data_IF_534340716272
#
_entry.id   IF_534340716272
#
_cell.length_a   1.000
_cell.length_b   1.000
_cell.length_c   1.000
_cell.angle_alpha   90.00
_cell.angle_beta   90.00
_cell.angle_gamma   90.00
#
_symmetry.space_group_name_H-M   'P 1'
#
loop_
_entity.id
_entity.type
_entity.pdbx_description
1 polymer ?
#
# COMPACT_ATOMS: atom_id res chain seq x y z
N UNK A 1 21.36 -4.53 15.84
CA UNK A 1 20.45 -3.60 16.48
C UNK A 1 19.69 -3.08 18.05
N UNK A 2 20.08 -1.71 18.40
CA UNK A 2 19.47 -1.75 19.58
C UNK A 2 18.45 -1.99 19.58
N UNK A 3 17.40 -2.07 21.66
CA UNK A 3 16.17 -1.92 21.27
C UNK A 3 15.57 -1.11 20.92
N UNK A 4 16.23 0.33 21.21
CA UNK A 4 15.77 1.44 20.73
C UNK A 4 15.43 1.78 19.23
N UNK A 5 16.62 1.06 18.59
CA UNK A 5 16.19 1.37 17.07
C UNK A 5 14.98 0.24 16.74
N UNK A 6 15.10 -0.95 17.30
CA UNK A 6 14.18 -1.96 16.90
C UNK A 6 12.66 -1.55 17.25
N UNK A 7 12.47 -0.39 18.67
CA UNK A 7 11.60 -0.08 18.80
C UNK A 7 10.86 1.39 17.77
N UNK A 8 11.44 1.83 17.18
CA UNK A 8 11.78 2.99 16.75
C UNK A 8 11.12 2.90 15.08
N UNK A 9 12.12 1.64 14.52
CA UNK A 9 11.44 1.35 13.14
C UNK A 9 9.97 0.11 13.23
N UNK A 10 9.59 -0.20 14.81
CA UNK A 10 8.23 -0.61 14.71
C UNK A 10 7.35 0.08 14.60
N UNK A 11 7.50 1.66 15.38
CA UNK A 11 6.66 2.55 15.18
C UNK A 11 6.39 3.26 13.76
N UNK A 12 7.06 3.71 13.37
CA UNK A 12 7.11 3.89 12.00
C UNK A 12 6.41 2.78 11.37
N UNK A 13 7.25 1.76 11.00
CA UNK A 13 5.77 0.48 10.29
C UNK A 13 4.67 0.64 10.39
N UNK A 14 3.87 0.88 11.83
CA UNK A 14 2.71 0.68 12.39
C UNK A 14 2.30 2.05 11.81
N UNK A 15 3.02 3.02 11.70
CA UNK A 15 2.30 4.48 11.67
C UNK A 15 2.16 4.12 9.90
N UNK A 16 3.27 3.86 8.94
CA UNK A 16 2.71 3.46 7.36
C UNK A 16 1.72 2.94 7.53
N UNK A 17 1.47 1.48 7.89
CA UNK A 17 0.23 0.72 8.15
C UNK A 17 -0.93 1.44 8.01
N UNK A 18 -0.97 1.91 9.06
CA UNK A 18 -2.36 3.20 8.86
C UNK A 18 -2.60 4.27 8.22
N UNK A 19 -1.33 4.66 7.56
CA UNK A 19 -1.54 5.57 6.79
C UNK A 19 -1.99 5.24 5.49
N UNK A 20 -1.27 3.76 4.99
CA UNK A 20 -1.96 2.87 3.91
C UNK A 20 -2.93 2.28 3.37
N UNK A 21 -3.22 1.60 4.83
CA UNK A 21 -5.05 1.56 4.36
C UNK A 21 -6.07 2.41 4.67
N UNK A 22 -6.23 2.67 3.35
CA UNK A 22 -6.93 3.77 2.76
C UNK A 22 -8.49 2.76 2.15
N UNK A 23 -9.84 2.73 2.54
CA UNK A 23 -10.82 2.49 1.69
C UNK A 23 -10.97 3.24 0.58
N UNK A 24 -10.89 2.43 -0.59
CA UNK A 24 -10.83 2.51 -2.02
C UNK A 24 -12.02 1.43 -2.56
N UNK A 25 -13.25 1.38 -1.69
CA UNK A 25 -14.66 0.24 -2.25
C UNK A 25 -15.17 1.33 -3.04
N UNK A 26 -15.87 2.73 -2.63
CA UNK A 26 -16.81 3.13 -3.43
C UNK A 26 -16.10 3.84 -4.76
N UNK A 27 -14.72 4.11 -4.86
CA UNK A 27 -14.17 4.38 -5.84
C UNK A 27 -13.86 2.95 -6.67
N UNK A 28 -13.35 1.57 -6.43
CA UNK A 28 -13.64 0.44 -7.95
C UNK A 28 -14.96 0.35 -7.99
N UNK A 29 -15.93 0.37 -7.21
CA UNK A 29 -17.41 0.26 -7.46
C UNK A 29 -17.48 1.30 -8.62
N UNK A 30 -17.21 2.70 -8.29
CA UNK A 30 -17.76 3.23 -9.66
C UNK A 30 -16.70 2.79 -10.86
N UNK A 31 -15.38 2.88 -10.84
CA UNK A 31 -14.83 2.42 -11.80
C UNK A 31 -15.20 1.37 -12.77
N UNK A 32 -16.29 0.32 -11.81
CA UNK A 32 -16.76 -0.83 -12.53
C UNK A 32 -17.85 -0.62 -13.16
N UNK A 33 -19.12 0.36 -12.53
CA UNK A 33 -19.51 1.11 -13.36
C UNK A 33 -19.58 1.40 -14.08
N UNK A 34 -18.81 2.21 -14.50
CA UNK A 34 -17.98 3.01 -16.05
C UNK A 34 -17.94 2.34 -16.49
N UNK A 35 -17.21 1.25 -16.59
CA UNK A 35 -17.32 -0.32 -17.78
C UNK A 35 -18.16 -1.05 -17.80
N UNK A 36 -19.23 -0.57 -17.24
CA UNK A 36 -20.97 -1.33 -17.61
C UNK A 36 -20.34 -2.59 -17.02
N UNK A 37 -19.90 -3.34 -15.57
CA UNK A 37 -19.78 -4.46 -15.17
C UNK A 37 -20.23 -4.42 -13.30
N UNK A 38 -21.70 -4.12 -13.68
CA UNK A 38 -22.81 -3.82 -12.34
C UNK A 38 -22.33 -5.41 -11.53
N UNK A 39 -22.25 -6.50 -11.93
CA UNK A 39 -21.99 -7.38 -11.14
C UNK A 39 -20.50 -7.34 -10.45
N UNK A 40 -19.72 -6.92 -11.07
CA UNK A 40 -18.29 -6.49 -10.24
C UNK A 40 -18.74 -5.65 -9.04
N UNK A 41 -18.93 -4.25 -9.74
CA UNK A 41 -19.46 -3.30 -8.81
C UNK A 41 -19.91 -3.78 -7.77
N UNK A 42 -21.06 -4.80 -7.54
CA UNK A 42 -21.44 -5.42 -6.07
C UNK A 42 -20.58 -6.05 -5.44
N UNK A 43 -19.34 -6.62 -6.10
CA UNK A 43 -18.57 -7.54 -5.75
C UNK A 43 -17.24 -6.34 -4.77
N UNK A 44 -16.93 -5.25 -5.18
CA UNK A 44 -16.21 -4.37 -4.45
C UNK A 44 -16.49 -4.06 -3.09
N UNK A 45 -17.76 -3.90 -3.03
CA UNK A 45 -17.71 -3.09 -1.45
C UNK A 45 -17.60 -4.06 -0.13
N UNK A 46 -17.20 -5.38 -0.37
CA UNK A 46 -16.87 -6.28 0.83
C UNK A 46 -15.32 -6.44 0.34
N UNK A 47 -14.73 -6.26 -0.38
CA UNK A 47 -13.54 -6.62 -1.01
C UNK A 47 -11.85 -6.07 0.01
N UNK A 48 -12.10 -4.53 0.38
CA UNK A 48 -10.94 -4.09 0.92
C UNK A 48 -9.97 -4.74 2.02
N UNK A 49 -10.41 -5.02 3.03
CA UNK A 49 -9.44 -6.41 3.82
C UNK A 49 -9.08 -7.12 3.35
N UNK A 50 -10.19 -7.68 2.44
CA UNK A 50 -9.48 -9.36 1.78
C UNK A 50 -7.97 -8.61 0.84
N UNK A 51 -8.42 -7.52 -0.11
CA UNK A 51 -7.10 -7.03 -0.63
C UNK A 51 -6.55 -6.37 0.22
N UNK A 52 -6.34 -5.48 1.05
CA UNK A 52 -5.03 -5.59 1.63
C UNK A 52 -4.54 -6.05 2.28
N UNK A 53 -5.14 -7.87 2.64
CA UNK A 53 -4.34 -8.39 3.62
C UNK A 53 -3.27 -9.40 2.33
N UNK A 54 -3.85 -9.20 1.38
CA UNK A 54 -3.26 -9.69 0.09
C UNK A 54 -2.04 -8.91 -0.36
N UNK A 55 -2.04 -7.50 -0.34
CA UNK A 55 -1.23 -6.84 -0.52
C UNK A 55 0.10 -6.87 0.66
N UNK A 56 -0.67 -6.73 1.76
CA UNK A 56 0.41 -6.80 3.22
C UNK A 56 0.87 -8.32 3.09
N UNK A 57 0.25 -9.45 2.91
CA UNK A 57 0.97 -11.18 2.49
C UNK A 57 2.02 -10.86 1.94
N UNK A 58 1.84 -10.18 0.91
CA UNK A 58 2.87 -10.27 -0.49
C UNK A 58 3.94 -9.22 -0.31
N UNK A 59 3.45 -8.20 0.29
CA UNK A 59 4.83 -7.11 0.92
C UNK A 59 5.61 -7.44 1.53
N UNK A 60 5.89 -8.18 2.46
CA UNK A 60 6.17 -8.96 3.54
C UNK A 60 7.11 -7.86 4.61
N UNK A 61 8.36 -7.87 4.43
CA UNK A 61 8.80 -7.54 5.72
C UNK A 61 9.45 -5.98 4.76
N UNK A 62 9.55 -4.74 5.85
CA UNK A 62 9.80 -3.53 5.25
C UNK A 62 11.73 -3.22 5.30
N UNK A 63 11.75 -2.84 3.86
CA UNK A 63 12.66 -3.05 3.60
C UNK A 63 13.77 -1.30 3.75
N UNK A 64 14.46 -1.35 5.06
CA UNK A 64 15.03 0.00 5.47
C UNK A 64 16.34 -0.09 4.81
N UNK A 65 16.98 -0.57 3.70
CA UNK A 65 18.19 -0.34 3.22
C UNK A 65 18.21 0.98 2.18
N UNK A 66 16.68 0.98 1.20
CA UNK A 66 16.65 1.78 0.54
C UNK A 66 15.53 3.25 0.93
N UNK A 67 15.71 3.36 2.36
CA UNK A 67 15.23 4.52 2.98
C UNK A 67 16.04 5.78 2.78
N UNK A 68 16.01 6.87 1.81
CA UNK A 68 16.97 7.76 1.75
C UNK A 68 16.18 8.88 2.05
N UNK A 69 16.81 10.30 2.97
CA UNK A 69 15.88 11.21 3.04
C UNK A 69 15.39 12.04 1.96
N UNK A 70 14.03 12.51 1.75
CA UNK A 70 13.20 13.03 0.81
C UNK A 70 12.62 14.13 1.63
N UNK A 71 12.46 15.30 1.08
CA UNK A 71 12.43 16.77 1.24
C UNK A 71 11.24 17.47 0.77
N UNK A 72 10.72 16.33 -0.59
CA UNK A 72 9.54 16.94 -1.20
C UNK A 72 8.15 16.39 -1.11
N UNK A 73 7.81 15.56 0.33
CA UNK A 73 6.73 15.22 0.49
C UNK A 73 6.33 13.95 -0.35
N UNK A 74 4.89 13.04 -0.08
CA UNK A 74 4.84 11.52 -0.59
C UNK A 74 3.21 11.79 -1.27
N UNK A 75 2.99 12.72 -1.99
CA UNK A 75 1.76 13.02 -2.65
C UNK A 75 1.30 12.27 -3.76
N UNK A 76 2.19 12.62 -4.69
CA UNK A 76 2.43 11.43 -5.89
C UNK A 76 2.18 9.97 -5.41
N UNK A 77 3.60 9.43 -5.05
CA UNK A 77 3.66 7.77 -5.08
C UNK A 77 2.24 7.23 -3.99
N UNK A 78 1.42 8.37 -3.32
CA UNK A 78 0.37 8.07 -2.45
C UNK A 78 -1.15 7.34 -2.96
N UNK A 79 -0.92 8.45 -4.71
CA UNK A 79 -2.20 8.32 -4.95
C UNK A 79 -2.06 7.27 -6.11
N UNK A 80 -0.60 7.35 -6.62
CA UNK A 80 0.01 5.64 -7.36
C UNK A 80 -0.47 4.90 -6.81
N UNK A 81 -0.51 4.46 -5.52
CA UNK A 81 -0.80 3.26 -4.72
C UNK A 81 -2.14 3.22 -4.66
N UNK A 82 -2.92 4.13 -4.01
CA UNK A 82 -4.66 3.78 -4.32
C UNK A 82 -5.00 3.10 -5.31
N UNK A 83 -4.40 4.40 -6.62
CA UNK A 83 -4.89 4.02 -7.98
C UNK A 83 -5.05 2.25 -7.90
N UNK A 84 -3.64 1.64 -7.93
CA UNK A 84 -3.08 0.28 -7.91
C UNK A 84 -3.94 -0.86 -7.06
N UNK A 85 -4.40 -0.29 -6.06
CA UNK A 85 -5.48 -0.81 -5.34
C UNK A 85 -6.80 -1.20 -5.50
N UNK A 86 -7.13 -0.04 -6.32
CA UNK A 86 -8.50 0.08 -6.94
C UNK A 86 -8.62 -0.69 -8.19
N UNK A 87 -7.19 -0.48 -9.50
CA UNK A 87 -7.17 -1.63 -10.13
C UNK A 87 -7.13 -3.12 -9.64
N UNK A 88 -6.62 -3.44 -8.79
CA UNK A 88 -6.40 -4.84 -7.74
C UNK A 88 -7.75 -5.49 -7.59
N UNK A 89 -8.96 -4.31 -7.13
CA UNK A 89 -10.15 -4.60 -6.31
C UNK A 89 -11.26 -4.86 -7.70
N UNK A 90 -10.68 -3.76 -8.38
CA UNK A 90 -11.51 -4.10 -10.11
C UNK A 90 -11.31 -5.70 -10.69
N UNK A 91 -10.25 -5.84 -10.92
CA UNK A 91 -9.78 -7.02 -11.15
C UNK A 91 -9.76 -8.57 -10.43
N UNK A 92 -9.84 -8.32 -9.33
CA UNK A 92 -10.94 -9.08 -8.52
C UNK A 92 -11.67 -9.60 -8.51
N UNK A 93 -12.96 -8.39 -8.57
CA UNK A 93 -14.33 -8.56 -8.51
C UNK A 93 -14.87 -8.82 -9.64
N UNK A 94 -13.93 -8.55 -10.92
CA UNK A 94 -14.11 -9.44 -12.17
C UNK A 94 -14.04 -10.87 -12.52
N UNK A 95 -12.47 -11.28 -11.73
CA UNK A 95 -12.45 -12.70 -11.25
C UNK A 95 -13.61 -13.63 -10.67
N UNK A 96 -14.58 -12.99 -10.15
CA UNK A 96 -15.63 -13.35 -9.23
C UNK A 96 -14.35 -14.19 -7.99
N UNK A 97 -13.87 -13.23 -7.83
CA UNK A 97 -12.88 -13.77 -6.45
C UNK A 97 -12.45 -14.78 -6.45
N UNK A 98 -11.27 -15.17 -7.87
CA UNK A 98 -10.42 -15.93 -8.43
C UNK A 98 -9.09 -15.38 -8.49
N UNK A 99 -8.10 -16.19 -7.88
CA UNK A 99 -6.71 -15.74 -8.26
C UNK A 99 -6.21 -16.16 -9.81
N UNK A 100 -6.81 -15.33 -10.85
CA UNK A 100 -6.22 -15.24 -12.12
C UNK A 100 -5.12 -14.78 -12.54
N UNK A 101 -4.37 -15.09 -13.85
CA UNK A 101 -2.72 -13.99 -14.01
C UNK A 101 -3.30 -12.74 -14.03
N UNK A 102 -4.81 -12.24 -14.25
CA UNK A 102 -4.78 -10.94 -14.43
C UNK A 102 -4.94 -10.19 -12.84
N UNK A 103 -5.46 -10.85 -12.23
CA UNK A 103 -5.44 -10.24 -10.66
C UNK A 103 -3.96 -10.61 -9.90
N UNK A 104 -3.01 -11.73 -10.40
CA UNK A 104 -1.85 -11.82 -9.76
C UNK A 104 -0.98 -10.34 -10.10
N UNK A 105 -1.21 -10.51 -11.49
CA UNK A 105 -0.40 -8.95 -12.19
C UNK A 105 -0.83 -7.82 -11.53
N UNK A 106 -1.86 -7.92 -11.11
CA UNK A 106 -2.42 -6.40 -10.46
C UNK A 106 -2.12 -6.66 -9.24
N UNK A 107 -2.17 -7.09 -8.22
CA UNK A 107 -1.14 -7.90 -7.03
C UNK A 107 0.32 -7.54 -6.54
N UNK A 108 1.03 -7.76 -7.69
CA UNK A 108 2.60 -7.34 -8.18
C UNK A 108 2.78 -6.24 -8.48
N UNK A 109 1.61 -5.22 -9.04
CA UNK A 109 1.75 -3.56 -8.97
C UNK A 109 1.15 -3.11 -8.39
N UNK A 110 -0.15 -3.65 -7.31
CA UNK A 110 -0.27 -2.64 -6.00
C UNK A 110 1.18 -2.98 -5.17
N UNK A 111 1.67 -4.09 -4.89
CA UNK A 111 2.71 -4.88 -4.04
C UNK A 111 3.79 -3.25 -4.33
N UNK A 112 4.43 -3.23 -5.39
CA UNK A 112 5.25 -2.60 -5.99
C UNK A 112 5.04 -1.27 -5.60
N UNK A 113 3.74 -0.18 -6.17
CA UNK A 113 3.64 0.67 -5.35
C UNK A 113 3.26 0.98 -4.09
N UNK A 114 3.49 -0.39 -3.43
CA UNK A 114 3.71 -0.05 -1.83
C UNK A 114 4.94 0.08 -1.23
N UNK A 115 5.50 -0.60 -2.15
CA UNK A 115 7.20 -0.50 -1.71
C UNK A 115 7.85 0.77 -2.00
N UNK A 116 7.51 1.46 -3.48
CA UNK A 116 7.76 2.82 -3.61
C UNK A 116 7.34 4.09 -3.03
N UNK A 117 5.99 3.93 -2.50
CA UNK A 117 5.53 4.80 -1.40
C UNK A 117 5.90 4.32 0.00
N UNK A 118 6.42 3.36 0.28
CA UNK A 118 7.22 2.99 1.91
C UNK A 118 8.64 3.82 1.61
N UNK A 119 9.06 3.74 0.53
CA UNK A 119 10.44 4.39 0.56
C UNK A 119 10.23 5.92 0.97
N UNK A 120 9.16 6.40 -0.44
CA UNK A 120 9.21 7.87 0.06
C UNK A 120 8.61 8.38 1.38
N UNK A 121 7.60 7.70 1.97
CA UNK A 121 7.24 7.79 2.98
C UNK A 121 7.82 7.69 4.48
N UNK A 122 8.59 6.67 4.67
CA UNK A 122 9.77 6.43 5.81
C UNK A 122 11.20 7.80 5.26
N UNK A 123 11.30 7.69 3.88
CA UNK A 123 12.41 9.26 3.66
C UNK A 123 11.71 10.79 3.83
N UNK A 124 10.37 10.65 3.73
CA UNK A 124 10.08 11.91 4.14
C UNK A 124 9.84 11.85 5.66
N UNK A 125 9.20 11.13 6.52
CA UNK A 125 9.46 11.05 8.15
C UNK A 125 10.58 11.05 8.91
N UNK A 126 11.75 10.68 7.70
CA UNK A 126 13.13 10.87 8.41
C UNK A 126 13.54 12.23 8.16
N UNK A 127 12.85 13.31 7.57
CA UNK A 127 13.06 14.76 7.45
C UNK A 127 12.41 15.14 8.52
N UNK A 128 11.08 14.84 8.99
CA UNK A 128 10.36 15.37 10.07
C UNK A 128 10.00 15.15 11.25
N UNK A 129 10.83 14.11 11.76
CA UNK A 129 11.14 13.27 12.86
C UNK A 129 12.92 12.53 13.68
N UNK A 130 12.94 12.95 14.76
CA UNK A 130 14.22 12.58 15.81
C UNK A 130 13.82 10.83 15.84
N UNK A 131 12.99 10.28 15.65
CA UNK A 131 12.63 8.77 15.47
C UNK A 131 13.73 8.18 14.67
N UNK A 132 13.54 8.82 13.32
CA UNK A 132 14.20 7.89 12.28
C UNK A 132 15.63 8.57 12.69
N UNK A 133 16.02 9.49 12.88
CA UNK A 133 17.71 9.33 13.24
C UNK A 133 18.00 8.16 13.98
N UNK A 134 17.30 7.92 15.26
CA UNK A 134 17.79 6.52 15.92
C UNK A 134 17.68 5.33 14.91
N UNK A 135 16.80 5.14 14.55
CA UNK A 135 15.42 3.92 13.73
C UNK A 135 17.49 3.67 12.42
N UNK A 136 18.10 4.86 12.04
CA UNK A 136 19.08 4.62 11.19
C UNK A 136 20.36 4.54 11.79
N UNK A 137 20.80 5.08 12.74
CA UNK A 137 22.08 4.62 13.55
C UNK A 137 22.55 3.19 13.57
N UNK A 138 23.59 3.31 12.87
CA UNK A 138 24.29 2.15 12.91
C UNK A 138 24.38 1.15 14.48
#
# INVERSE_FOLDING_TARGET
>A
MNDSQCQARRAIEAAFRETAERDIELIAEQECRERGIDEAAKRCRSSDALISDMIWSRFGEFDWLDVAYVYDGTYGHSSRFLWAKVDLTVAWAMAEGQLTPEVEAALLRAVKRLRDLWIEWAGWKATTSDDLAVALRE
#
